data_IF_585284933483
#
_entry.id   IF_585284933483
#
_cell.length_a   1.000
_cell.length_b   1.000
_cell.length_c   1.000
_cell.angle_alpha   90.00
_cell.angle_beta   90.00
_cell.angle_gamma   90.00
#
_symmetry.space_group_name_H-M   'P 1'
#
loop_
_entity.id
_entity.type
_entity.pdbx_description
1 polymer ?
#
# COMPACT_ATOMS: atom_id res chain seq x y z
N UNK A 1 21.84 24.91 12.32
CA UNK A 1 22.77 22.96 12.13
C UNK A 1 21.79 22.57 13.58
N UNK A 2 20.12 21.94 13.36
CA UNK A 2 19.37 21.70 13.93
C UNK A 2 19.49 19.95 13.81
N UNK A 3 19.69 18.86 15.15
CA UNK A 3 19.55 17.68 14.95
C UNK A 3 18.04 17.09 14.40
N UNK A 4 18.13 16.50 13.70
CA UNK A 4 17.21 15.73 13.30
C UNK A 4 16.60 14.20 14.01
N UNK A 5 15.56 14.84 14.95
CA UNK A 5 15.02 13.61 15.59
C UNK A 5 14.49 12.40 14.58
N UNK A 6 15.28 10.99 14.88
CA UNK A 6 14.43 10.19 13.99
C UNK A 6 13.20 9.29 14.89
N UNK A 7 12.38 9.74 14.88
CA UNK A 7 11.29 9.24 15.55
C UNK A 7 10.90 8.07 14.78
N UNK A 8 11.91 7.11 15.39
CA UNK A 8 11.73 5.19 15.29
C UNK A 8 9.54 5.74 15.37
N UNK A 9 9.26 5.50 14.62
CA UNK A 9 7.45 4.92 14.35
C UNK A 9 7.46 3.47 14.48
N UNK A 10 7.42 3.09 15.99
CA UNK A 10 7.23 1.39 16.01
C UNK A 10 6.11 1.20 15.24
N UNK A 11 6.26 0.42 14.41
CA UNK A 11 5.81 -0.76 13.42
C UNK A 11 4.34 -1.47 14.81
N UNK A 12 3.73 -2.13 15.03
CA UNK A 12 3.16 -2.43 15.41
C UNK A 12 3.12 -3.56 14.28
N UNK A 13 3.45 -4.66 15.11
CA UNK A 13 3.37 -5.94 14.52
C UNK A 13 1.74 -6.34 13.85
N UNK A 14 2.03 -6.71 12.52
CA UNK A 14 0.51 -6.59 12.14
C UNK A 14 0.31 -8.30 13.25
N UNK A 15 -0.57 -7.84 13.64
CA UNK A 15 -1.12 -9.60 14.10
C UNK A 15 -1.31 -11.15 12.68
N UNK A 16 -1.25 -11.89 13.01
CA UNK A 16 -1.44 -13.34 11.84
C UNK A 16 -0.38 -12.93 10.56
N UNK A 17 0.38 -11.92 10.97
CA UNK A 17 1.15 -12.39 9.54
C UNK A 17 2.43 -12.96 10.10
N UNK A 18 2.05 -14.46 10.19
CA UNK A 18 3.55 -15.56 10.72
C UNK A 18 4.77 -15.20 9.95
N UNK A 19 6.14 -14.86 10.61
CA UNK A 19 7.09 -14.52 9.80
C UNK A 19 7.23 -15.85 8.73
N UNK A 20 7.43 -15.19 7.57
CA UNK A 20 7.73 -16.90 6.71
C UNK A 20 9.20 -16.62 6.68
N UNK A 21 9.49 -18.38 7.59
CA UNK A 21 10.84 -18.66 6.84
C UNK A 21 11.06 -19.10 5.88
N UNK A 22 11.96 -18.54 5.00
CA UNK A 22 12.06 -18.58 3.75
C UNK A 22 11.27 -17.52 2.73
N UNK A 23 11.81 -17.98 1.58
CA UNK A 23 10.96 -17.20 0.12
C UNK A 23 9.39 -17.17 0.64
N UNK A 24 8.89 -16.17 0.55
CA UNK A 24 7.40 -16.14 -0.17
C UNK A 24 6.97 -17.13 -1.38
N UNK A 25 5.78 -17.71 -1.16
CA UNK A 25 4.83 -18.09 -1.88
C UNK A 25 4.73 -17.67 -3.54
N UNK A 26 4.89 -16.09 -3.21
CA UNK A 26 4.65 -15.16 -4.11
C UNK A 26 5.97 -14.95 -5.12
N UNK A 27 7.21 -14.64 -4.42
CA UNK A 27 8.42 -14.31 -4.72
C UNK A 27 8.88 -15.77 -5.43
N UNK A 28 9.02 -16.64 -5.18
CA UNK A 28 8.76 -18.01 -5.25
C UNK A 28 8.24 -18.10 -6.92
N UNK A 29 7.26 -17.95 -6.82
CA UNK A 29 6.10 -18.33 -8.39
C UNK A 29 6.63 -17.22 -9.15
N UNK A 30 7.14 -15.95 -9.12
CA UNK A 30 7.51 -15.20 -9.82
C UNK A 30 9.49 -15.74 -10.37
N UNK A 31 9.90 -16.65 -9.41
CA UNK A 31 11.28 -17.36 -10.18
C UNK A 31 10.96 -18.52 -10.86
N UNK A 32 9.68 -18.77 -10.82
CA UNK A 32 9.31 -20.13 -11.30
C UNK A 32 9.62 -21.31 -10.52
N UNK A 33 9.78 -21.02 -9.21
CA UNK A 33 10.10 -22.21 -8.61
C UNK A 33 8.76 -22.87 -7.75
N UNK A 34 8.55 -23.82 -7.39
CA UNK A 34 7.33 -24.63 -6.81
C UNK A 34 7.06 -24.07 -5.87
N UNK A 35 6.01 -24.05 -5.73
CA UNK A 35 5.00 -23.16 -4.61
C UNK A 35 3.88 -24.66 -4.16
N UNK A 36 3.52 -24.19 -2.78
CA UNK A 36 2.45 -25.17 -2.57
C UNK A 36 0.73 -24.86 -3.16
N UNK A 37 1.00 -23.31 -3.20
CA UNK A 37 -0.52 -23.13 -3.67
C UNK A 37 -0.38 -22.03 -4.62
N UNK A 38 -1.17 -21.47 -6.28
CA UNK A 38 -1.05 -20.37 -6.40
C UNK A 38 -1.32 -19.20 -5.70
N UNK A 39 0.11 -18.15 -6.00
CA UNK A 39 -0.42 -17.15 -5.36
C UNK A 39 -1.29 -15.85 -5.98
N UNK A 40 -2.26 -15.27 -5.05
CA UNK A 40 -2.93 -14.40 -5.62
C UNK A 40 -2.39 -13.01 -5.41
N UNK A 41 -2.83 -11.50 -6.03
CA UNK A 41 -2.96 -10.34 -5.89
C UNK A 41 -3.90 -10.04 -6.64
N UNK A 42 -4.68 -9.42 -6.23
CA UNK A 42 -5.62 -8.59 -7.02
C UNK A 42 -5.41 -7.30 -7.33
N UNK A 43 -5.36 -7.05 -9.01
CA UNK A 43 -5.01 -5.28 -9.16
C UNK A 43 -5.62 -4.28 -8.61
N UNK A 44 -7.11 -4.21 -7.97
CA UNK A 44 -7.38 -3.11 -7.34
C UNK A 44 -7.99 -3.36 -5.98
N UNK A 45 -6.88 -4.14 -5.31
CA UNK A 45 -6.69 -4.05 -3.53
C UNK A 45 -7.42 -2.76 -3.10
N UNK A 46 -6.68 -1.90 -3.39
CA UNK A 46 -7.27 -0.68 -2.52
C UNK A 46 -8.42 0.11 -3.12
N UNK A 47 -9.56 0.13 -2.45
CA UNK A 47 -10.56 1.37 -3.30
C UNK A 47 -11.90 1.28 -2.51
N UNK A 48 -12.96 2.00 -3.39
CA UNK A 48 -14.06 2.23 -2.75
C UNK A 48 -14.65 1.44 -1.94
N UNK A 49 -14.61 -0.25 -2.43
CA UNK A 49 -15.29 -0.95 -2.17
C UNK A 49 -14.98 -0.95 -0.48
N UNK A 50 -14.14 -0.78 0.09
CA UNK A 50 -13.62 -1.54 1.40
C UNK A 50 -14.19 0.11 2.08
N UNK A 51 -15.09 -0.63 3.40
CA UNK A 51 -15.67 0.74 4.01
C UNK A 51 -14.76 1.56 4.95
N UNK A 52 -13.18 0.80 5.27
CA UNK A 52 -12.47 1.61 6.03
C UNK A 52 -11.33 2.16 5.03
N UNK A 53 -11.30 2.27 3.63
CA UNK A 53 -10.79 2.99 3.14
C UNK A 53 -11.47 4.23 2.45
N UNK A 54 -13.01 4.18 2.42
CA UNK A 54 -14.02 5.42 2.38
C UNK A 54 -13.24 6.24 3.54
N UNK A 55 -13.47 5.45 4.85
CA UNK A 55 -13.19 6.42 6.04
C UNK A 55 -11.99 7.18 6.03
N UNK A 56 -10.85 6.54 5.80
CA UNK A 56 -10.01 7.03 5.71
C UNK A 56 -9.80 8.12 4.91
N UNK A 57 -10.33 8.09 3.42
CA UNK A 57 -9.92 9.16 2.76
C UNK A 57 -11.46 10.43 2.98
N UNK A 58 -11.94 9.69 3.69
CA UNK A 58 -13.22 11.51 3.88
C UNK A 58 -12.38 12.67 3.97
N UNK A 59 -13.14 13.26 3.14
CA UNK A 59 -12.24 15.04 3.34
C UNK A 59 -11.43 15.18 2.55
N UNK A 60 -10.82 14.02 1.87
CA UNK A 60 -9.09 14.18 1.42
C UNK A 60 -9.03 13.70 -0.34
N UNK A 61 -8.35 14.62 -0.79
CA UNK A 61 -7.82 13.85 -2.31
C UNK A 61 -7.23 13.35 -2.65
N UNK A 62 -7.47 12.60 -4.11
CA UNK A 62 -6.12 11.29 -4.43
C UNK A 62 -5.25 12.14 -4.33
N UNK A 63 -4.49 12.94 -5.01
CA UNK A 63 -3.41 13.74 -4.88
C UNK A 63 -2.47 14.06 -3.53
N UNK A 64 -3.42 14.45 -2.56
CA UNK A 64 -3.17 14.98 -1.27
C UNK A 64 -2.94 13.40 -0.34
N UNK A 65 -3.58 12.58 -0.65
CA UNK A 65 -3.80 11.50 0.04
C UNK A 65 -2.19 10.85 0.09
N UNK A 66 -1.81 10.94 -1.35
CA UNK A 66 -0.46 9.77 -2.13
C UNK A 66 0.28 10.85 -1.63
N UNK A 67 0.38 12.26 -0.91
CA UNK A 67 1.63 12.90 -0.21
C UNK A 67 1.28 12.75 1.03
N UNK A 68 0.65 11.90 2.02
CA UNK A 68 0.72 11.37 2.95
C UNK A 68 0.85 9.94 3.35
N UNK A 69 2.19 9.94 4.24
CA UNK A 69 2.89 8.14 4.01
C UNK A 69 1.69 8.02 5.15
N UNK A 70 1.23 8.28 6.11
CA UNK A 70 0.77 7.44 7.05
C UNK A 70 -0.64 6.77 6.08
N UNK A 71 -1.55 7.73 5.22
CA UNK A 71 -2.47 7.29 4.35
C UNK A 71 -2.26 6.40 3.52
N UNK A 72 -0.69 6.73 3.18
CA UNK A 72 -0.18 5.07 1.83
C UNK A 72 -0.35 4.00 2.70
N UNK A 73 0.54 3.82 3.93
CA UNK A 73 0.80 2.92 4.58
C UNK A 73 -0.78 2.40 4.86
N UNK A 74 -1.12 2.90 5.89
CA UNK A 74 -3.03 2.02 6.04
C UNK A 74 -3.62 2.18 4.72
N UNK A 75 -4.12 2.45 3.54
CA UNK A 75 -4.56 1.96 2.43
C UNK A 75 -4.21 0.76 1.91
N UNK A 76 -2.22 1.02 1.81
CA UNK A 76 -1.69 -0.20 0.69
C UNK A 76 -2.15 -1.70 2.23
N UNK A 77 -2.10 -1.34 3.35
CA UNK A 77 -2.47 -2.43 4.49
C UNK A 77 -3.78 -3.17 4.26
N UNK A 78 -4.46 -2.53 4.62
CA UNK A 78 -6.29 -2.77 4.68
C UNK A 78 -6.61 -4.26 3.86
N UNK A 79 -6.08 -4.03 2.40
CA UNK A 79 -6.35 -5.34 1.75
C UNK A 79 -5.86 -6.74 2.29
N UNK A 80 -5.01 -6.60 3.01
CA UNK A 80 -3.77 -7.62 3.29
C UNK A 80 -4.59 -8.10 4.88
N UNK A 81 -5.23 -6.85 5.55
CA UNK A 81 -5.80 -7.40 6.83
C UNK A 81 -6.70 -8.29 6.52
N UNK A 82 -7.80 -7.88 5.11
CA UNK A 82 -9.17 -8.02 4.87
C UNK A 82 -8.99 -9.76 4.37
N UNK A 83 -8.03 -9.33 2.93
CA UNK A 83 -8.06 -10.81 2.20
C UNK A 83 -7.32 -11.69 2.02
N UNK A 84 -6.14 -11.68 3.27
CA UNK A 84 -5.41 -12.63 3.19
C UNK A 84 -4.29 -12.87 1.54
N UNK A 85 -4.16 -11.89 1.23
CA UNK A 85 -3.58 -11.41 -0.39
C UNK A 85 -2.02 -12.11 -0.12
N UNK A 86 -1.52 -12.37 -1.24
CA UNK A 86 0.29 -12.59 -1.23
C UNK A 86 0.90 -11.81 -1.62
N UNK A 87 0.55 -10.71 -1.93
CA UNK A 87 1.26 -9.72 -2.37
C UNK A 87 0.56 -8.39 -2.04
N UNK A 88 0.73 -7.06 -1.26
CA UNK A 88 0.53 -5.79 -1.23
C UNK A 88 0.91 -4.99 -2.51
N UNK A 89 0.07 -4.31 -2.89
CA UNK A 89 0.70 -2.70 -3.70
C UNK A 89 0.39 -1.63 -3.21
N UNK A 90 1.32 -0.95 -3.01
CA UNK A 90 1.92 0.61 -3.07
C UNK A 90 0.67 1.35 -3.32
N UNK A 91 0.12 2.09 -2.33
CA UNK A 91 -1.30 3.13 -2.89
C UNK A 91 -0.58 3.93 -3.51
N UNK A 92 -1.03 4.28 -4.55
CA UNK A 92 -0.17 5.49 -5.56
C UNK A 92 -1.47 6.00 -6.42
N UNK A 93 -1.09 7.18 -7.15
CA UNK A 93 -1.69 7.24 -8.36
C UNK A 93 -0.56 7.57 -9.66
N UNK A 94 -1.24 7.06 -10.87
CA UNK A 94 0.11 7.09 -11.69
C UNK A 94 0.55 8.83 -12.50
N UNK A 95 -0.15 9.83 -12.16
CA UNK A 95 0.12 10.79 -12.15
C UNK A 95 1.11 11.51 -10.75
N UNK A 96 1.49 11.07 -9.65
CA UNK A 96 2.48 10.96 -8.20
C UNK A 96 3.88 11.69 -9.34
N UNK A 97 4.47 10.69 -10.24
CA UNK A 97 6.09 10.85 -10.69
C UNK A 97 5.99 12.40 -11.41
N UNK A 98 4.55 12.74 -11.88
CA UNK A 98 4.74 13.85 -12.98
C UNK A 98 4.58 14.86 -12.11
N UNK A 99 3.95 14.74 -10.71
CA UNK A 99 4.14 16.16 -10.08
C UNK A 99 5.05 16.36 -8.96
N UNK A 100 5.83 15.10 -9.20
CA UNK A 100 7.20 14.83 -8.51
C UNK A 100 8.20 15.84 -9.46
N UNK A 101 8.35 16.08 -10.31
CA UNK A 101 9.33 16.56 -11.68
C UNK A 101 8.50 17.94 -11.97
N UNK A 102 7.86 18.50 -10.55
CA UNK A 102 7.33 19.90 -10.94
C UNK A 102 6.22 20.03 -11.84
N UNK A 103 5.80 19.17 -12.65
CA UNK A 103 4.41 19.33 -13.62
C UNK A 103 2.85 19.87 -13.09
N UNK A 104 2.36 20.65 -12.82
CA UNK A 104 0.84 21.47 -12.21
C UNK A 104 -0.05 20.85 -12.80
N UNK A 105 -0.46 19.64 -12.07
CA UNK A 105 -2.18 18.75 -12.14
C UNK A 105 -2.85 18.99 -11.44
N UNK A 106 -4.45 19.06 -11.48
CA UNK A 106 -5.33 18.45 -10.98
C UNK A 106 -6.16 17.19 -11.24
N UNK A 107 -6.61 16.22 -10.60
CA UNK A 107 -7.88 15.61 -10.92
C UNK A 107 -9.13 15.80 -10.11
N UNK A 108 -9.45 16.01 -11.85
CA UNK A 108 -11.09 16.56 -11.78
C UNK A 108 -12.25 14.95 -11.17
N UNK A 109 -13.06 15.44 -10.43
CA UNK A 109 -13.66 14.44 -10.45
C UNK A 109 -14.84 14.53 -11.78
N UNK A 110 -14.77 12.90 -11.99
CA UNK A 110 -15.75 12.74 -13.23
C UNK A 110 -16.94 12.97 -13.09
#
# INVERSE_FOLDING_TARGET
MLPLTTGAVAYETIPDVMPLEGESPFLRACRRKPVPYTPVWYMRQAGRSLPEYRTVRAGTGMLAACARPDMIVEITLQPLRRYAVDAAILFSDIVVPLRAVGISLEISPG
#
